data_IF_805193273052
#
_entry.id   IF_805193273052
#
_cell.length_a   1.000
_cell.length_b   1.000
_cell.length_c   1.000
_cell.angle_alpha   90.00
_cell.angle_beta   90.00
_cell.angle_gamma   90.00
#
_symmetry.space_group_name_H-M   'P 1'
#
loop_
_entity.id
_entity.type
_entity.pdbx_description
1 polymer ?
#
# COMPACT_ATOMS: atom_id res chain seq x y z
N UNK A 1 -21.42 -1.01 0.66
CA UNK A 1 -20.19 -0.75 1.25
C UNK A 1 -20.37 -0.30 2.52
N UNK A 2 -21.11 0.96 3.15
CA UNK A 2 -21.43 1.04 4.39
C UNK A 2 -22.05 0.23 5.31
N UNK A 3 -22.75 -1.15 4.94
CA UNK A 3 -23.21 -2.35 5.98
C UNK A 3 -21.94 -2.90 5.83
N UNK A 4 -21.54 -2.86 5.56
CA UNK A 4 -20.22 -4.23 5.50
C UNK A 4 -19.24 -3.64 5.97
N UNK A 5 -18.50 -1.85 6.28
CA UNK A 5 -17.58 -1.79 6.84
C UNK A 5 -17.99 -2.22 8.84
N UNK A 6 -19.68 -1.11 8.69
CA UNK A 6 -20.20 -1.24 9.96
C UNK A 6 -20.07 -3.00 10.25
N UNK A 7 -20.26 -4.10 9.76
CA UNK A 7 -20.49 -5.69 10.09
C UNK A 7 -19.20 -6.30 10.42
N UNK A 8 -18.58 -5.86 9.69
CA UNK A 8 -17.25 -6.73 9.20
C UNK A 8 -16.32 -5.81 10.05
N UNK A 9 -16.31 -4.64 10.09
CA UNK A 9 -15.17 -4.01 10.65
C UNK A 9 -13.93 -3.17 9.28
N UNK A 10 -13.05 -2.60 10.25
CA UNK A 10 -12.52 -1.78 9.16
C UNK A 10 -11.33 -2.29 8.35
N UNK A 11 -10.80 -3.73 9.28
CA UNK A 11 -9.58 -4.80 8.51
C UNK A 11 -10.49 -5.15 7.47
N UNK A 12 -11.45 -6.61 7.92
CA UNK A 12 -12.18 -7.03 6.63
C UNK A 12 -13.13 -5.84 5.77
N UNK A 13 -13.87 -5.33 6.19
CA UNK A 13 -14.41 -4.15 5.20
C UNK A 13 -14.20 -3.70 4.47
N UNK A 14 -12.45 -3.23 4.88
CA UNK A 14 -11.82 -2.47 3.40
C UNK A 14 -11.52 -3.32 2.31
N UNK A 15 -10.99 -4.67 2.88
CA UNK A 15 -11.03 -5.77 1.25
C UNK A 15 -12.60 -5.95 0.77
N UNK A 16 -13.51 -6.20 1.30
CA UNK A 16 -14.80 -5.66 0.43
C UNK A 16 -15.07 -5.18 -0.22
N UNK A 17 -14.92 -3.97 0.49
CA UNK A 17 -15.32 -2.33 -0.46
C UNK A 17 -13.94 -1.91 -1.02
N UNK A 18 -12.85 -2.37 -1.41
CA UNK A 18 -12.17 -2.24 -2.10
C UNK A 18 -12.44 -3.60 -3.52
N UNK A 19 -12.29 -4.45 -3.09
CA UNK A 19 -13.02 -5.31 -4.47
C UNK A 19 -14.46 -4.77 -5.38
N UNK A 20 -15.14 -4.28 -4.25
CA UNK A 20 -16.35 -3.74 -5.02
C UNK A 20 -15.70 -2.43 -5.69
N UNK A 21 -15.08 -1.78 -4.92
CA UNK A 21 -15.16 -0.33 -6.25
C UNK A 21 -14.12 -0.68 -7.36
N UNK A 22 -13.10 -1.82 -6.99
CA UNK A 22 -12.27 -2.24 -8.47
C UNK A 22 -13.28 -3.20 -9.53
N UNK A 23 -14.25 -3.58 -9.05
CA UNK A 23 -15.35 -4.08 -9.98
C UNK A 23 -16.13 -2.94 -10.68
N UNK A 24 -16.64 -1.91 -10.12
CA UNK A 24 -16.58 -0.75 -10.33
C UNK A 24 -15.79 0.52 -11.45
N UNK A 25 -15.09 -0.05 -11.02
CA UNK A 25 -13.93 0.48 -12.13
C UNK A 25 -13.19 1.95 -10.98
N UNK A 26 -13.62 1.64 -9.94
CA UNK A 26 -13.43 3.17 -9.17
C UNK A 26 -12.37 2.94 -8.16
N UNK A 27 -10.95 4.02 -8.67
CA UNK A 27 -9.81 3.77 -8.21
C UNK A 27 -10.15 4.39 -6.38
N UNK A 28 -10.72 5.49 -6.46
CA UNK A 28 -11.07 6.01 -5.05
C UNK A 28 -12.35 6.65 -5.16
N UNK A 29 -12.87 6.80 -3.53
CA UNK A 29 -13.64 7.17 -3.68
C UNK A 29 -13.46 8.41 -3.18
N UNK A 30 -14.45 9.41 -4.15
CA UNK A 30 -14.65 11.03 -4.48
C UNK A 30 -15.60 11.66 -2.99
N UNK A 31 -15.05 13.16 -2.44
CA UNK A 31 -15.96 13.43 -2.05
C UNK A 31 -17.32 13.57 -2.20
N UNK A 32 -17.95 13.53 -3.43
CA UNK A 32 -19.17 13.28 -3.84
C UNK A 32 -19.75 11.65 -3.84
N UNK A 33 -18.76 10.58 -3.40
CA UNK A 33 -19.27 9.44 -3.36
C UNK A 33 -19.44 9.67 -1.43
N UNK A 34 -19.40 9.72 -1.37
CA UNK A 34 -18.59 9.86 0.78
C UNK A 34 -20.11 11.33 0.84
N UNK A 35 -20.28 12.21 0.15
CA UNK A 35 -21.19 12.78 0.43
C UNK A 35 -22.61 12.51 -0.13
N UNK A 36 -22.65 11.83 -0.97
CA UNK A 36 -23.70 10.55 -1.25
C UNK A 36 -23.77 9.68 -0.35
N UNK A 37 -23.12 9.03 0.33
CA UNK A 37 -23.22 7.83 1.49
C UNK A 37 -23.74 8.62 2.57
N UNK A 38 -23.18 9.86 2.81
CA UNK A 38 -23.65 10.71 4.14
C UNK A 38 -25.30 11.19 4.27
N UNK A 39 -25.78 11.65 3.03
CA UNK A 39 -26.87 11.73 3.07
C UNK A 39 -27.90 10.20 2.96
N UNK A 40 -27.59 9.34 2.71
CA UNK A 40 -28.27 8.31 2.45
C UNK A 40 -27.92 7.78 4.14
N UNK A 41 -27.55 7.78 4.85
CA UNK A 41 -27.05 7.14 5.85
C UNK A 41 -27.46 7.98 7.06
N UNK A 42 -27.80 9.34 6.91
CA UNK A 42 -28.75 9.94 7.99
C UNK A 42 -29.13 9.68 8.94
N UNK A 43 -28.35 9.90 10.16
CA UNK A 43 -29.08 9.20 11.34
C UNK A 43 -28.77 7.82 12.14
N UNK A 44 -27.99 7.27 11.10
CA UNK A 44 -27.19 5.63 11.30
C UNK A 44 -26.08 6.14 12.28
N UNK A 45 -26.26 4.91 13.19
CA UNK A 45 -25.44 5.00 14.11
C UNK A 45 -24.30 4.38 13.39
N UNK A 46 -23.16 5.03 14.41
CA UNK A 46 -21.68 4.90 13.94
C UNK A 46 -21.51 5.44 12.38
N UNK A 47 -21.91 6.55 12.18
CA UNK A 47 -21.84 7.15 10.96
C UNK A 47 -20.97 7.71 10.44
N UNK A 48 -20.70 8.94 11.08
CA UNK A 48 -18.87 9.29 11.30
C UNK A 48 -17.62 8.63 11.23
N UNK A 49 -17.51 7.33 12.18
CA UNK A 49 -16.76 6.30 11.92
C UNK A 49 -16.90 5.78 10.68
N UNK A 50 -17.81 5.19 10.40
CA UNK A 50 -18.09 4.27 8.73
C UNK A 50 -17.52 5.37 7.96
N UNK A 51 -17.79 6.45 7.60
CA UNK A 51 -17.41 7.49 6.65
C UNK A 51 -16.15 7.64 6.73
N UNK A 52 -15.58 8.08 8.05
CA UNK A 52 -14.03 8.20 7.57
C UNK A 52 -13.80 6.56 7.44
N UNK A 53 -13.75 5.49 7.95
CA UNK A 53 -13.34 3.82 6.83
C UNK A 53 -13.46 3.83 5.57
N UNK A 54 -14.71 4.43 4.72
CA UNK A 54 -15.13 4.76 3.46
C UNK A 54 -14.41 5.70 2.86
N UNK A 55 -13.41 6.65 3.41
CA UNK A 55 -12.48 7.73 2.87
C UNK A 55 -11.06 6.97 2.24
N UNK A 56 -11.18 5.81 3.23
CA UNK A 56 -9.76 4.53 2.73
C UNK A 56 -9.80 3.66 1.55
N UNK A 57 -11.20 3.39 1.13
CA UNK A 57 -11.72 2.74 0.27
C UNK A 57 -10.71 2.83 -1.01
N UNK A 58 -9.87 2.05 -1.33
CA UNK A 58 -9.11 2.15 -3.05
C UNK A 58 -8.80 1.25 -3.76
N UNK A 59 -9.70 1.08 -5.23
CA UNK A 59 -10.09 0.35 -5.80
C UNK A 59 -8.38 -0.81 -6.17
N UNK A 60 -7.39 0.09 -6.47
CA UNK A 60 -6.63 -0.20 -7.02
C UNK A 60 -5.88 -1.85 -5.96
N UNK A 61 -6.10 -1.87 -5.04
CA UNK A 61 -5.75 -3.11 -4.49
C UNK A 61 -5.94 -4.24 -4.85
N UNK A 62 -4.97 -5.03 -5.29
CA UNK A 62 -5.29 -6.11 -6.28
C UNK A 62 -5.80 -7.54 -5.66
N UNK A 63 -5.78 -7.97 -4.34
CA UNK A 63 -6.27 -8.89 -3.99
C UNK A 63 -6.96 -8.55 -2.33
N UNK A 64 -7.46 -9.49 -1.16
CA UNK A 64 -7.91 -9.10 -0.27
C UNK A 64 -6.77 -8.95 1.07
N UNK A 65 -5.91 -9.59 0.81
CA UNK A 65 -4.35 -9.65 1.27
C UNK A 65 -3.72 -8.11 1.51
N UNK A 66 -4.09 -7.67 -0.02
CA UNK A 66 -2.97 -6.35 -0.14
C UNK A 66 -4.14 -5.84 0.94
N UNK A 67 -5.76 -5.61 1.12
CA UNK A 67 -6.23 -4.60 1.40
C UNK A 67 -6.08 -4.40 3.14
N UNK A 68 -6.62 -6.15 3.41
CA UNK A 68 -5.93 -5.92 4.97
C UNK A 68 -4.61 -5.49 5.58
N UNK A 69 -3.39 -6.04 4.74
CA UNK A 69 -2.32 -5.28 5.07
C UNK A 69 -2.42 -3.87 4.63
N UNK A 70 -3.03 -3.10 3.95
CA UNK A 70 -3.09 -1.99 4.13
C UNK A 70 -4.13 -0.92 5.18
N UNK A 71 -5.22 -2.35 5.36
CA UNK A 71 -6.06 -1.52 6.57
C UNK A 71 -4.73 -1.35 8.14
N UNK A 72 -3.66 -2.38 8.12
CA UNK A 72 -3.16 -2.47 9.23
C UNK A 72 -2.11 -1.59 9.20
N UNK A 73 -1.71 -0.95 7.85
CA UNK A 73 -0.99 0.20 7.86
C UNK A 73 -1.33 1.20 8.51
N UNK A 74 -2.76 1.47 7.96
CA UNK A 74 -3.20 2.56 8.18
C UNK A 74 -3.93 2.82 9.65
N UNK A 75 -4.36 1.33 10.43
CA UNK A 75 -5.09 1.46 11.67
C UNK A 75 -3.28 1.70 12.39
N UNK A 76 -2.26 1.21 12.19
CA UNK A 76 -0.87 1.51 13.23
C UNK A 76 -0.71 2.80 12.51
N UNK A 77 -0.91 3.34 12.33
CA UNK A 77 -0.42 5.01 11.89
C UNK A 77 0.37 5.31 10.66
N UNK A 78 0.45 4.38 10.04
CA UNK A 78 1.44 4.98 9.00
C UNK A 78 0.78 6.13 8.02
N UNK A 79 1.55 6.77 7.67
CA UNK A 79 1.11 7.58 6.24
C UNK A 79 0.58 6.45 5.02
N UNK A 80 -1.08 6.86 4.56
CA UNK A 80 -1.58 5.75 3.41
C UNK A 80 -0.40 6.12 2.33
N UNK A 81 -0.62 4.51 1.87
CA UNK A 81 0.81 4.64 0.86
C UNK A 81 -0.28 4.75 -0.86
N UNK A 82 0.32 5.09 -1.77
CA UNK A 82 0.16 4.81 -3.34
C UNK A 82 -0.04 3.59 -3.56
N UNK A 83 -1.10 3.05 -4.26
CA UNK A 83 -1.33 1.38 -4.51
C UNK A 83 -0.82 1.24 -6.20
N UNK A 84 -0.26 0.15 -6.19
CA UNK A 84 -0.02 -0.40 -7.90
C UNK A 84 0.41 0.62 -8.43
N UNK A 85 1.27 1.03 -8.14
CA UNK A 85 2.34 2.15 -8.88
C UNK A 85 3.60 1.58 -9.94
N UNK A 86 3.44 1.95 -10.86
CA UNK A 86 4.58 1.74 -12.27
C UNK A 86 5.54 2.26 -11.76
N UNK A 87 6.91 2.07 -11.74
CA UNK A 87 8.47 2.35 -11.66
C UNK A 87 9.17 2.22 -12.92
N UNK A 88 9.27 3.47 -13.67
CA UNK A 88 10.14 3.13 -14.57
C UNK A 88 12.34 3.39 -14.19
N UNK A 89 12.80 1.80 -14.31
CA UNK A 89 14.54 2.28 -13.64
C UNK A 89 15.13 2.17 -14.42
N UNK A 90 16.49 2.78 -14.99
CA UNK A 90 17.46 2.21 -15.86
C UNK A 90 18.67 1.48 -15.37
N UNK A 91 18.39 0.20 -16.61
CA UNK A 91 19.32 -0.60 -16.45
C UNK A 91 20.67 -0.64 -17.02
N UNK A 92 21.85 -0.41 -16.66
CA UNK A 92 22.85 -0.79 -17.11
C UNK A 92 22.94 -1.61 -18.51
N UNK A 93 23.42 -1.66 -19.26
CA UNK A 93 23.67 -2.40 -20.72
C UNK A 93 24.81 -2.38 -21.00
N UNK A 94 26.10 -1.83 -20.33
CA UNK A 94 27.20 -1.61 -20.66
C UNK A 94 27.93 -0.21 -21.83
N UNK A 95 28.63 -0.63 -22.04
CA UNK A 95 29.11 0.65 -22.79
C UNK A 95 28.56 1.13 -24.15
N UNK A 96 28.23 2.50 -24.51
CA UNK A 96 27.77 2.33 -25.82
C UNK A 96 28.10 2.59 -26.98
N UNK A 97 28.13 2.94 -28.32
CA UNK A 97 28.65 2.90 -29.73
C UNK A 97 29.81 3.63 -29.72
N UNK A 98 30.14 4.59 -28.99
CA UNK A 98 30.69 6.13 -28.89
C UNK A 98 31.71 6.00 -27.68
N UNK A 99 32.78 5.99 -27.50
CA UNK A 99 33.45 5.96 -26.24
C UNK A 99 32.86 7.14 -25.40
N UNK A 100 32.99 6.84 -24.19
CA UNK A 100 32.51 7.87 -22.94
C UNK A 100 31.33 7.73 -23.04
N UNK A 101 30.41 7.15 -23.84
CA UNK A 101 29.12 6.85 -23.93
C UNK A 101 28.29 5.22 -23.10
N UNK A 102 27.29 5.22 -22.25
CA UNK A 102 26.51 4.01 -21.79
C UNK A 102 25.38 3.77 -22.20
N UNK A 103 24.67 2.57 -22.61
CA UNK A 103 23.90 2.26 -22.69
C UNK A 103 22.72 1.55 -21.35
N UNK A 104 21.13 2.07 -21.79
CA UNK A 104 20.72 1.75 -20.81
C UNK A 104 19.36 1.04 -21.38
N UNK A 105 18.37 0.13 -20.71
CA UNK A 105 17.16 -0.30 -20.71
C UNK A 105 16.34 0.35 -19.53
N UNK A 106 15.38 1.05 -20.36
CA UNK A 106 13.98 1.35 -19.16
C UNK A 106 13.25 -0.21 -18.92
N UNK A 107 13.86 -0.36 -17.46
CA UNK A 107 13.27 -1.33 -16.75
C UNK A 107 11.48 -1.33 -15.82
N UNK A 108 10.32 -1.04 -16.47
CA UNK A 108 9.07 -0.93 -15.98
C UNK A 108 8.84 -2.18 -15.11
N UNK A 109 8.57 -1.86 -13.56
CA UNK A 109 8.30 -2.58 -12.59
C UNK A 109 6.62 -2.20 -11.42
N UNK A 110 6.31 -3.05 -11.25
CA UNK A 110 5.16 -2.40 -10.70
C UNK A 110 4.95 -3.05 -9.24
N UNK A 111 4.82 -1.94 -8.41
CA UNK A 111 5.13 -2.04 -6.68
C UNK A 111 3.65 -2.64 -6.23
N UNK A 112 3.34 -3.07 -5.08
CA UNK A 112 2.12 -2.84 -4.45
C UNK A 112 1.59 -1.52 -3.60
N UNK A 113 2.59 -1.05 -2.65
CA UNK A 113 2.62 0.04 -2.23
C UNK A 113 3.72 0.80 -2.12
N UNK A 114 3.42 1.99 -2.11
CA UNK A 114 4.68 3.14 -2.45
C UNK A 114 4.61 4.27 -1.46
N UNK A 115 5.62 5.07 -0.66
CA UNK A 115 5.67 6.00 0.11
C UNK A 115 6.99 6.77 -0.75
N UNK A 116 6.73 8.56 -0.48
CA UNK A 116 7.80 9.56 -0.72
C UNK A 116 7.99 10.38 0.34
N UNK A 117 9.15 9.78 1.01
CA UNK A 117 9.42 10.19 2.30
C UNK A 117 10.75 11.30 2.14
N UNK A 118 10.36 12.47 3.05
CA UNK A 118 12.14 13.34 2.85
C UNK A 118 13.16 12.52 3.46
N UNK A 119 14.56 12.63 3.21
CA UNK A 119 15.55 12.10 3.97
C UNK A 119 16.61 13.14 3.71
N UNK A 120 17.67 12.71 5.23
CA UNK A 120 18.06 13.18 5.96
C UNK A 120 19.06 14.62 4.99
N UNK A 121 19.61 14.50 3.65
CA UNK A 121 20.13 15.86 3.09
C UNK A 121 18.97 16.37 2.04
N UNK A 122 17.38 16.26 3.10
CA UNK A 122 16.24 17.08 2.33
C UNK A 122 16.04 17.00 0.82
N UNK A 123 16.26 15.99 0.79
CA UNK A 123 15.88 15.05 -1.09
C UNK A 123 14.59 14.61 -0.29
N UNK A 124 14.36 13.68 -1.46
CA UNK A 124 12.82 12.42 -1.09
C UNK A 124 13.83 10.78 -1.46
N UNK A 125 13.02 10.28 -0.67
CA UNK A 125 13.35 8.54 -0.83
C UNK A 125 12.22 7.99 -1.16
N UNK A 126 11.87 7.04 -2.05
CA UNK A 126 11.21 6.23 -2.72
C UNK A 126 11.41 4.54 -1.52
N UNK A 127 10.05 4.46 -0.42
CA UNK A 127 9.82 3.44 0.36
C UNK A 127 8.75 2.33 -0.71
N UNK A 128 9.45 1.49 -1.20
CA UNK A 128 7.89 0.49 -1.94
C UNK A 128 7.69 -0.87 -0.77
N UNK A 129 6.79 -1.22 -0.67
CA UNK A 129 6.16 -2.73 0.00
C UNK A 129 5.76 -3.62 -0.63
N UNK A 130 6.54 -5.16 -0.36
CA UNK A 130 5.40 -5.76 -1.29
C UNK A 130 4.91 -6.91 -0.24
N UNK A 131 3.69 -7.23 -0.50
CA UNK A 131 3.11 -8.62 0.13
C UNK A 131 3.60 -9.66 -0.50
N UNK A 132 4.32 -9.84 -0.24
CA UNK A 132 4.35 -11.85 -0.49
C UNK A 132 3.98 -12.95 -0.38
N UNK A 133 3.14 -12.83 -1.75
CA UNK A 133 1.88 -14.70 -1.28
C UNK A 133 2.39 -15.85 -1.24
N UNK A 134 1.26 -16.58 -0.34
CA UNK A 134 2.03 -17.42 0.41
C UNK A 134 2.60 -18.61 -1.11
N UNK A 135 2.39 -18.59 -2.25
CA UNK A 135 2.74 -19.57 -2.81
C UNK A 135 4.28 -19.34 -3.55
N UNK A 136 4.94 -18.51 -2.85
CA UNK A 136 6.68 -17.98 -3.78
C UNK A 136 7.66 -18.74 -3.33
N UNK A 137 7.46 -19.96 -2.21
CA UNK A 137 8.23 -21.11 -1.94
C UNK A 137 7.85 -21.97 -2.92
N UNK A 138 7.08 -22.46 -3.87
CA UNK A 138 7.11 -23.45 -4.58
C UNK A 138 7.74 -23.21 -6.15
N UNK A 139 8.23 -22.07 -5.95
CA UNK A 139 8.45 -21.50 -7.48
C UNK A 139 10.33 -21.96 -7.79
N UNK A 140 10.49 -22.52 -8.95
CA UNK A 140 11.95 -22.71 -9.54
C UNK A 140 12.89 -21.67 -9.33
N UNK A 141 14.16 -22.37 -9.20
CA UNK A 141 14.97 -21.46 -9.13
C UNK A 141 15.27 -19.84 -10.16
N UNK A 142 14.80 -20.10 -11.76
CA UNK A 142 14.60 -18.80 -12.47
C UNK A 142 13.54 -17.69 -12.01
N UNK A 143 12.21 -17.81 -11.41
CA UNK A 143 11.96 -16.84 -10.74
C UNK A 143 12.26 -16.37 -9.48
N UNK A 144 13.12 -17.32 -8.56
CA UNK A 144 13.59 -16.23 -7.78
C UNK A 144 14.92 -15.64 -8.24
N UNK A 145 15.54 -15.89 -9.10
CA UNK A 145 16.48 -15.08 -9.98
C UNK A 145 16.04 -13.95 -10.56
N UNK A 146 15.03 -13.66 -11.27
CA UNK A 146 14.03 -12.42 -11.53
C UNK A 146 13.39 -11.65 -10.46
N UNK A 147 12.87 -12.02 -9.73
CA UNK A 147 12.79 -11.04 -8.07
C UNK A 147 14.03 -10.79 -7.96
N UNK A 148 15.54 -11.49 -7.54
CA UNK A 148 16.60 -10.95 -7.07
C UNK A 148 16.82 -10.19 -8.08
N UNK A 149 16.86 -9.88 -9.22
CA UNK A 149 17.32 -9.11 -10.16
C UNK A 149 16.34 -7.81 -10.17
N UNK A 150 14.88 -8.04 -10.00
CA UNK A 150 14.15 -6.18 -9.73
C UNK A 150 14.41 -5.47 -8.65
N UNK A 151 14.88 -6.64 -7.47
CA UNK A 151 14.98 -5.49 -6.03
C UNK A 151 16.25 -5.23 -6.52
N UNK A 152 17.19 -5.50 -6.62
CA UNK A 152 18.69 -5.50 -7.65
C UNK A 152 18.36 -3.60 -8.00
N UNK A 153 17.60 -4.02 -9.21
CA UNK A 153 17.62 -2.84 -10.07
C UNK A 153 16.78 -1.64 -9.38
N UNK A 154 15.80 -1.64 -8.81
CA UNK A 154 14.97 -0.90 -7.77
C UNK A 154 16.07 0.04 -7.10
N UNK A 155 16.70 -1.23 -6.07
CA UNK A 155 17.99 -0.43 -4.57
C UNK A 155 18.79 0.53 -5.42
N UNK A 156 19.62 -0.16 -6.66
CA UNK A 156 20.49 0.65 -7.60
C UNK A 156 19.89 1.70 -7.87
N UNK A 157 18.67 1.85 -7.94
CA UNK A 157 17.91 3.03 -8.97
C UNK A 157 17.38 4.35 -7.30
N UNK A 158 17.90 3.88 -6.08
CA UNK A 158 18.15 4.58 -4.76
C UNK A 158 16.37 4.49 -3.66
N UNK A 159 15.35 3.10 -4.48
CA UNK A 159 14.50 3.08 -4.16
C UNK A 159 15.06 1.72 -2.66
N UNK A 160 14.37 1.76 -1.65
CA UNK A 160 14.14 0.84 -0.45
C UNK A 160 13.05 0.03 -0.58
N UNK A 161 13.17 -1.26 -0.60
CA UNK A 161 12.56 -2.46 -0.83
C UNK A 161 11.89 -3.31 0.55
N UNK A 162 10.64 -3.03 0.98
CA UNK A 162 10.27 -3.95 1.91
C UNK A 162 9.37 -5.20 1.99
N UNK A 163 10.47 -5.94 1.99
CA UNK A 163 9.28 -7.58 1.55
C UNK A 163 8.23 -7.45 2.88
N UNK A 164 7.39 -8.43 3.24
CA UNK A 164 6.70 -9.06 4.13
C UNK A 164 5.79 -10.18 3.77
N UNK A 165 5.62 -11.07 4.96
CA UNK A 165 4.68 -12.37 4.18
C UNK A 165 3.03 -12.07 4.23
N UNK A 166 2.52 -12.96 3.64
CA UNK A 166 1.19 -12.83 4.06
C UNK A 166 0.50 -12.85 5.38
N UNK A 167 1.09 -13.35 6.65
CA UNK A 167 1.20 -13.63 7.63
C UNK A 167 1.60 -12.59 8.32
N UNK A 168 2.75 -11.82 7.82
CA UNK A 168 3.13 -10.28 8.90
C UNK A 168 2.35 -9.43 8.49
N UNK A 169 1.51 -9.05 7.40
CA UNK A 169 0.60 -8.39 6.62
C UNK A 169 -0.88 -8.47 7.29
N UNK A 170 -1.53 -9.94 7.30
CA UNK A 170 -2.77 -10.51 7.33
C UNK A 170 -3.20 -10.97 8.59
N UNK A 171 -2.04 -11.54 9.25
CA UNK A 171 -2.08 -12.44 10.14
C UNK A 171 -2.19 -11.36 11.67
N UNK A 172 -3.01 -11.62 12.58
CA UNK A 172 -2.90 -10.85 14.01
C UNK A 172 -3.40 -9.37 13.65
N UNK A 173 -2.21 -8.70 14.14
CA UNK A 173 -2.57 -7.07 13.70
C UNK A 173 -1.56 -6.27 12.93
N UNK A 174 -0.82 -6.89 12.31
CA UNK A 174 -0.15 -6.62 11.08
C UNK A 174 0.71 -5.50 11.78
N UNK A 175 1.67 -5.65 13.24
CA UNK A 175 2.22 -4.92 14.02
C UNK A 175 4.07 -5.51 13.40
N UNK A 176 4.42 -6.76 12.84
CA UNK A 176 5.55 -6.56 12.45
C UNK A 176 5.79 -6.38 11.21
N UNK A 177 4.80 -5.88 10.46
CA UNK A 177 4.74 -5.23 9.14
C UNK A 177 4.82 -3.48 9.14
N UNK A 178 3.77 -3.26 10.10
CA UNK A 178 4.22 -2.16 9.92
C UNK A 178 5.20 -1.64 11.25
N UNK A 179 5.95 -2.31 12.10
CA UNK A 179 7.09 -1.98 12.38
C UNK A 179 8.57 -1.98 11.83
N UNK A 180 8.17 -3.30 10.87
CA UNK A 180 9.02 -2.62 9.41
C UNK A 180 9.51 -1.83 8.92
N UNK A 181 8.19 -1.46 7.99
CA UNK A 181 7.45 -0.44 7.26
C UNK A 181 8.37 1.32 8.08
N UNK A 182 7.69 0.92 9.47
CA UNK A 182 8.36 2.42 10.03
C UNK A 182 10.19 2.21 9.99
N UNK A 183 10.79 1.09 10.70
CA UNK A 183 11.56 1.13 10.45
C UNK A 183 12.62 1.33 9.27
N UNK A 184 12.30 0.91 8.20
CA UNK A 184 12.28 1.66 6.79
C UNK A 184 12.01 2.95 6.46
N UNK A 185 11.94 4.00 7.06
CA UNK A 185 11.41 5.31 7.13
C UNK A 185 10.28 5.69 7.10
N UNK A 186 9.39 5.19 6.62
CA UNK A 186 7.89 5.22 6.23
C UNK A 186 7.36 5.61 7.64
N UNK A 187 6.55 7.28 7.53
CA UNK A 187 6.45 8.19 8.90
C UNK A 187 5.13 7.89 9.31
N UNK A 188 4.58 8.09 10.39
CA UNK A 188 3.79 8.02 11.22
C UNK A 188 3.16 9.11 10.86
N UNK A 189 1.47 9.49 10.55
CA UNK A 189 0.83 10.49 10.65
C UNK A 189 1.07 11.46 11.72
N UNK A 190 0.64 12.47 11.62
CA UNK A 190 0.72 13.41 12.77
C UNK A 190 -0.34 12.50 13.98
N UNK A 191 -0.02 13.27 15.74
CA UNK A 191 -0.23 12.85 16.86
C UNK A 191 -1.95 13.09 16.36
N UNK A 192 -2.37 13.86 15.90
CA UNK A 192 -4.18 14.05 16.14
C UNK A 192 -4.87 13.44 14.97
N UNK A 193 -4.16 12.51 14.12
CA UNK A 193 -4.16 12.01 12.81
C UNK A 193 -4.62 10.54 13.92
N UNK A 194 -3.53 10.02 14.09
CA UNK A 194 -3.49 8.90 14.86
C UNK A 194 -4.11 8.92 16.36
N UNK A 195 -4.83 9.76 16.83
CA UNK A 195 -5.92 9.72 18.14
C UNK A 195 -6.85 9.38 17.23
N UNK A 196 -7.49 10.54 16.06
CA UNK A 196 -8.55 10.16 15.46
C UNK A 196 -8.61 8.82 14.54
N UNK A 197 -7.77 8.75 13.96
CA UNK A 197 -7.83 6.91 13.80
C UNK A 197 -8.19 5.69 14.75
N UNK A 198 -7.14 6.25 15.76
CA UNK A 198 -7.36 5.15 16.85
C UNK A 198 -8.95 4.82 17.90
N UNK A 199 -9.41 6.13 17.35
CA UNK A 199 -10.77 6.14 17.61
C UNK A 199 -11.64 6.14 16.76
N UNK A 200 -11.58 6.67 15.67
CA UNK A 200 -12.78 6.01 14.49
C UNK A 200 -12.85 4.35 13.57
N UNK A 201 -11.18 4.29 14.26
CA UNK A 201 -11.29 2.53 13.68
C UNK A 201 -11.34 1.39 14.32
N UNK A 202 -10.97 1.75 15.94
CA UNK A 202 -10.76 0.47 16.86
C UNK A 202 -12.11 0.41 17.47
N UNK A 203 -12.93 1.19 17.38
CA UNK A 203 -14.42 1.09 17.88
C UNK A 203 -15.44 0.03 17.26
N UNK A 204 -15.46 -1.27 17.26
CA UNK A 204 -16.31 -2.22 17.15
C UNK A 204 -17.08 -2.50 18.33
#
# INVERSE_FOLDING_TARGET
MFDVMRDAGFEQGLGMCDSTARTMGIAKLTPVHLDTAAQITKGAWHRDSILTMLSFVDGRSENGGESIARAHMIMGGLEVPELQVNMDVEEYRGPGPREGTSRYQIRRFRVDYMWTVPDDAGGMRTIVGELDGEEKYAKGMTTVNKERRRDALLEASGVRVVHFSHADGCEGSGLSMVHRLYQAGVRMVDANERERRARMLGGQ
#
